data_IF_024747646378
#
_entry.id   IF_024747646378
#
_cell.length_a   1.000
_cell.length_b   1.000
_cell.length_c   1.000
_cell.angle_alpha   90.00
_cell.angle_beta   90.00
_cell.angle_gamma   90.00
#
_symmetry.space_group_name_H-M   'P 1'
#
loop_
_entity.id
_entity.type
_entity.pdbx_description
1 polymer ?
#
# COMPACT_ATOMS: atom_id res chain seq x y z
N UNK A 1 -12.98 -25.62 -15.54
CA UNK A 1 -11.80 -25.80 -16.56
C UNK A 1 -10.65 -24.83 -16.06
N UNK A 2 -10.23 -25.52 -14.74
CA UNK A 2 -9.36 -24.39 -13.52
C UNK A 2 -7.81 -24.29 -14.38
N UNK A 3 -7.66 -23.42 -15.04
CA UNK A 3 -6.44 -23.06 -15.15
C UNK A 3 -5.48 -22.34 -14.02
N UNK A 4 -5.39 -23.56 -12.83
CA UNK A 4 -4.54 -22.95 -11.70
C UNK A 4 -3.17 -23.85 -12.04
N UNK A 5 -2.23 -22.93 -12.91
CA UNK A 5 -1.31 -23.14 -13.10
C UNK A 5 -0.58 -23.04 -11.70
N UNK A 6 0.04 -24.37 -11.56
CA UNK A 6 1.55 -24.59 -10.26
C UNK A 6 2.34 -23.27 -10.26
N UNK A 7 1.63 -22.00 -9.81
CA UNK A 7 2.41 -21.44 -9.64
C UNK A 7 3.43 -21.37 -8.25
N UNK A 8 4.54 -22.01 -8.83
CA UNK A 8 5.85 -21.81 -7.78
C UNK A 8 6.98 -20.68 -7.57
N UNK A 9 6.16 -19.99 -8.30
CA UNK A 9 7.36 -18.70 -8.20
C UNK A 9 6.79 -17.33 -7.94
N UNK A 10 7.18 -16.19 -7.16
CA UNK A 10 6.82 -14.84 -6.72
C UNK A 10 6.26 -14.17 -7.85
N UNK A 11 5.15 -13.17 -7.26
CA UNK A 11 4.55 -12.51 -8.24
C UNK A 11 5.25 -11.63 -9.02
N UNK A 12 5.53 -11.31 -10.05
CA UNK A 12 6.46 -10.32 -10.57
C UNK A 12 5.66 -9.35 -11.44
N UNK A 13 6.63 -7.92 -11.37
CA UNK A 13 6.10 -6.83 -11.97
C UNK A 13 5.68 -7.30 -13.47
N UNK A 14 6.00 -8.05 -14.16
CA UNK A 14 5.12 -8.71 -15.56
C UNK A 14 3.66 -9.68 -15.51
N UNK A 15 3.84 -10.12 -14.28
CA UNK A 15 2.56 -11.24 -13.97
C UNK A 15 1.47 -9.34 -13.66
N UNK A 16 2.15 -9.03 -12.87
CA UNK A 16 0.72 -7.41 -12.43
C UNK A 16 0.59 -6.94 -13.64
N UNK A 17 1.75 -6.51 -14.76
CA UNK A 17 1.25 -5.95 -15.75
C UNK A 17 0.00 -6.97 -16.73
N UNK A 18 0.81 -8.08 -16.92
CA UNK A 18 -0.71 -8.89 -17.89
C UNK A 18 -2.25 -9.39 -17.18
N UNK A 19 -1.83 -9.18 -16.04
CA UNK A 19 -3.25 -8.88 -15.19
C UNK A 19 -4.28 -7.66 -15.84
N UNK A 20 -4.05 -6.40 -16.59
CA UNK A 20 -4.93 -5.74 -16.66
C UNK A 20 -5.97 -6.19 -17.91
N UNK A 21 -6.89 -5.38 -17.84
CA UNK A 21 -8.33 -5.87 -18.61
C UNK A 21 -8.41 -7.08 -18.54
N UNK A 22 -7.70 -8.03 -17.52
CA UNK A 22 -8.04 -9.47 -17.71
C UNK A 22 -8.99 -9.88 -16.43
N UNK A 23 -7.73 -9.73 -15.39
CA UNK A 23 -7.96 -10.05 -13.70
C UNK A 23 -8.04 -8.99 -12.87
N UNK A 24 -8.99 -8.62 -12.12
CA UNK A 24 -8.56 -7.38 -10.98
C UNK A 24 -7.32 -7.80 -10.34
N UNK A 25 -6.86 -6.57 -9.89
CA UNK A 25 -5.68 -6.87 -9.30
C UNK A 25 -5.83 -6.29 -7.53
N UNK A 26 -5.75 -7.70 -6.77
CA UNK A 26 -6.07 -6.82 -4.79
C UNK A 26 -4.32 -6.90 -4.22
N UNK A 27 -4.85 -5.46 -4.01
CA UNK A 27 -3.83 -4.99 -3.38
C UNK A 27 -4.11 -4.56 -1.90
N UNK A 28 -3.22 -4.70 -0.97
CA UNK A 28 -3.21 -4.32 0.61
C UNK A 28 -1.95 -3.80 1.08
N UNK A 29 -1.88 -2.74 2.04
CA UNK A 29 -1.11 -2.46 2.97
C UNK A 29 -0.35 -3.62 4.02
N UNK A 30 0.76 -3.61 3.58
CA UNK A 30 1.67 -4.33 5.28
C UNK A 30 2.63 -4.00 5.87
N UNK A 31 2.31 -3.77 7.57
CA UNK A 31 3.43 -2.98 7.81
C UNK A 31 4.42 -3.35 9.31
N UNK A 32 4.20 -5.20 8.93
CA UNK A 32 5.02 -5.93 9.77
C UNK A 32 5.13 -7.17 9.16
N UNK A 33 5.74 -8.61 9.61
CA UNK A 33 5.71 -9.69 9.16
C UNK A 33 4.20 -10.38 9.49
N UNK A 34 3.52 -10.03 10.44
CA UNK A 34 2.20 -10.85 10.58
C UNK A 34 1.09 -10.43 9.89
N UNK A 35 1.05 -8.71 9.33
CA UNK A 35 0.23 -8.45 8.59
C UNK A 35 0.48 -8.92 6.82
N UNK A 36 1.84 -8.99 6.75
CA UNK A 36 2.57 -9.37 5.07
C UNK A 36 2.19 -11.05 5.42
N UNK A 37 2.13 -11.95 6.16
CA UNK A 37 1.64 -12.86 6.14
C UNK A 37 0.61 -13.21 6.14
N UNK A 38 -0.44 -12.72 6.29
CA UNK A 38 -1.85 -12.69 6.20
C UNK A 38 -2.11 -12.33 4.86
N UNK A 39 -1.67 -11.71 4.26
CA UNK A 39 -2.07 -10.94 2.64
C UNK A 39 -1.23 -12.17 2.09
N UNK A 40 -0.31 -12.71 2.51
CA UNK A 40 0.41 -14.02 1.17
C UNK A 40 -0.34 -15.08 1.86
N UNK A 41 -0.98 -15.40 2.64
CA UNK A 41 -1.88 -16.72 3.18
C UNK A 41 -3.70 -16.05 2.02
N UNK A 42 -3.66 -14.71 1.99
CA UNK A 42 -4.59 -14.80 1.62
C UNK A 42 -5.14 -14.57 -0.17
N UNK A 43 -4.04 -14.76 -0.92
CA UNK A 43 -4.00 -14.46 -2.26
C UNK A 43 -3.94 -13.13 -2.33
N UNK A 44 -3.53 -12.13 -2.19
CA UNK A 44 -3.00 -10.86 -2.52
C UNK A 44 -1.79 -10.87 -3.67
N UNK A 45 -2.29 -10.07 -4.62
CA UNK A 45 -1.32 -10.21 -5.78
C UNK A 45 -0.50 -9.18 -5.32
N UNK A 46 -0.43 -7.95 -4.77
CA UNK A 46 0.60 -6.64 -4.33
C UNK A 46 0.26 -6.51 -2.83
N UNK A 47 1.59 -6.53 -1.86
CA UNK A 47 1.92 -5.88 -0.48
C UNK A 47 2.14 -4.90 -0.82
N UNK A 48 1.81 -3.48 -0.29
CA UNK A 48 2.31 -2.43 -0.54
C UNK A 48 3.30 -2.30 1.28
N UNK A 49 4.63 -1.60 1.32
CA UNK A 49 4.74 -1.30 2.50
C UNK A 49 4.81 0.80 2.11
N UNK A 50 3.44 1.22 2.92
CA UNK A 50 3.36 2.69 2.38
C UNK A 50 3.68 3.41 3.83
N UNK A 51 4.00 4.32 3.14
CA UNK A 51 4.49 5.48 4.51
C UNK A 51 3.30 5.62 5.14
N UNK A 52 2.38 5.16 4.99
CA UNK A 52 1.15 5.43 5.54
C UNK A 52 0.93 4.71 7.04
N UNK A 53 2.42 3.82 6.95
CA UNK A 53 2.44 3.14 8.66
C UNK A 53 3.10 4.17 9.50
N UNK A 54 3.47 6.05 9.00
CA UNK A 54 3.66 6.39 10.07
C UNK A 54 2.63 7.14 11.00
N UNK A 55 1.01 7.01 10.34
CA UNK A 55 -0.11 7.13 11.15
C UNK A 55 -0.06 6.03 11.51
N UNK A 56 -0.46 4.97 11.20
CA UNK A 56 -1.64 3.83 11.07
C UNK A 56 -0.90 2.92 12.52
N UNK A 57 0.08 2.92 12.12
CA UNK A 57 1.33 2.24 13.19
C UNK A 57 2.09 2.41 14.05
N UNK A 58 2.75 3.97 13.68
CA UNK A 58 3.60 5.02 14.67
C UNK A 58 2.78 5.98 15.55
N UNK A 59 1.57 6.00 14.87
CA UNK A 59 0.72 7.25 15.48
C UNK A 59 1.14 8.98 15.31
N UNK A 60 1.98 8.99 14.12
CA UNK A 60 2.42 9.96 13.77
C UNK A 60 1.01 11.22 13.22
N UNK A 61 1.05 12.10 13.52
CA UNK A 61 0.19 13.47 12.96
C UNK A 61 -0.23 12.91 11.19
N UNK A 62 0.73 12.68 10.58
CA UNK A 62 0.90 12.75 9.05
C UNK A 62 1.72 11.56 8.32
N UNK A 63 2.30 11.82 7.12
CA UNK A 63 3.33 10.40 6.58
C UNK A 63 4.37 11.43 6.53
N UNK A 64 4.57 12.76 6.06
CA UNK A 64 5.73 13.41 5.59
C UNK A 64 7.16 13.48 6.53
N UNK A 65 7.06 12.82 7.98
CA UNK A 65 7.94 13.18 9.17
C UNK A 65 8.85 11.49 9.08
N UNK A 66 7.79 10.14 8.34
CA UNK A 66 8.68 9.05 7.42
C UNK A 66 10.16 8.98 7.47
N UNK A 67 10.69 8.03 8.39
CA UNK A 67 12.59 8.21 8.02
C UNK A 67 12.32 7.25 6.79
N UNK A 68 13.61 6.86 6.33
CA UNK A 68 13.77 5.71 5.43
C UNK A 68 14.40 4.59 6.19
N UNK A 69 14.67 4.97 7.62
CA UNK A 69 14.80 3.54 8.32
C UNK A 69 13.84 3.15 8.72
N UNK A 70 13.17 3.75 9.24
CA UNK A 70 11.70 3.39 9.13
C UNK A 70 10.61 2.70 8.06
N UNK A 71 10.91 2.56 6.65
CA UNK A 71 10.40 2.29 5.80
C UNK A 71 11.14 0.74 5.49
N UNK A 72 12.72 1.22 5.97
CA UNK A 72 13.40 -0.41 5.59
C UNK A 72 13.27 -1.06 6.71
N UNK A 73 12.80 -0.88 7.84
CA UNK A 73 12.86 -1.36 8.75
C UNK A 73 10.86 -2.21 8.68
N UNK A 74 10.14 -1.56 8.04
CA UNK A 74 9.12 -2.37 8.03
C UNK A 74 8.90 -3.02 6.64
N UNK A 75 9.74 -2.81 6.04
CA UNK A 75 10.16 -3.87 4.58
C UNK A 75 10.70 -4.76 4.86
N UNK A 76 11.73 -4.74 5.80
CA UNK A 76 12.67 -6.07 5.90
C UNK A 76 11.40 -6.93 6.95
N UNK A 77 10.53 -6.55 8.01
CA UNK A 77 9.48 -7.10 8.50
C UNK A 77 8.72 -8.15 7.63
N UNK A 78 8.01 -7.30 6.82
CA UNK A 78 7.03 -7.21 5.67
C UNK A 78 7.43 -8.37 5.23
N UNK A 79 9.04 -8.47 4.59
CA UNK A 79 9.54 -9.54 3.37
C UNK A 79 9.29 -10.91 4.45
N UNK A 80 9.80 -10.82 5.57
CA UNK A 80 9.99 -11.98 6.64
C UNK A 80 8.60 -12.78 6.74
N UNK A 81 7.62 -12.33 6.14
CA UNK A 81 5.98 -12.86 6.76
C UNK A 81 5.56 -13.45 5.26
N UNK A 82 6.37 -12.93 3.85
CA UNK A 82 5.74 -13.54 2.66
C UNK A 82 7.14 -14.46 2.26
N UNK A 83 6.36 -16.05 2.67
CA UNK A 83 6.86 -17.08 2.52
C UNK A 83 6.69 -18.23 2.05
N UNK A 84 4.82 -18.02 1.40
CA UNK A 84 4.27 -19.12 0.42
C UNK A 84 5.29 -19.10 -1.05
N UNK A 85 4.42 -20.64 -1.51
CA UNK A 85 5.28 -20.80 -2.98
C UNK A 85 5.58 -19.62 -4.15
N UNK A 86 4.16 -18.83 -3.86
CA UNK A 86 3.63 -17.34 -4.76
C UNK A 86 3.27 -16.18 -3.98
N UNK A 87 4.54 -15.90 -3.55
CA UNK A 87 4.30 -14.57 -2.87
C UNK A 87 3.64 -13.41 -3.56
N UNK A 88 3.35 -12.35 -2.66
CA UNK A 88 2.70 -11.10 -3.95
C UNK A 88 3.88 -10.35 -4.01
N UNK A 89 4.06 -9.10 -4.93
CA UNK A 89 4.77 -8.61 -5.25
C UNK A 89 4.67 -7.60 -4.31
N UNK A 90 6.08 -7.56 -3.69
CA UNK A 90 6.37 -6.37 -2.59
C UNK A 90 7.02 -4.94 -2.92
N UNK A 91 5.86 -4.27 -2.90
CA UNK A 91 5.97 -2.62 -3.47
C UNK A 91 6.66 -1.73 -1.90
N UNK A 92 7.74 -1.00 -2.04
CA UNK A 92 7.77 0.10 -0.86
C UNK A 92 7.67 1.27 -1.32
N UNK A 93 7.39 2.48 -0.57
CA UNK A 93 7.25 3.74 -0.36
C UNK A 93 8.57 4.05 -0.35
N UNK A 94 8.81 5.15 -1.00
CA UNK A 94 10.41 5.94 -0.93
C UNK A 94 9.62 7.45 -0.49
N UNK A 95 9.78 7.35 0.74
CA UNK A 95 9.11 8.06 2.00
C UNK A 95 9.58 9.64 0.99
N UNK A 96 8.90 10.93 2.13
CA UNK A 96 9.48 12.49 1.11
C UNK A 96 10.74 12.72 1.10
N UNK A 97 11.47 12.06 2.33
CA UNK A 97 13.28 12.31 2.88
C UNK A 97 14.02 11.92 2.13
N UNK A 98 13.37 10.21 1.33
CA UNK A 98 14.14 9.41 0.67
C UNK A 98 14.33 10.29 -1.07
N UNK A 99 13.60 11.14 -1.22
CA UNK A 99 13.47 12.23 -2.88
C UNK A 99 14.69 12.43 -2.95
N UNK A 100 15.51 12.84 -2.08
CA UNK A 100 17.11 13.62 -2.22
C UNK A 100 17.85 13.00 -2.95
N UNK A 101 17.96 11.59 -2.78
CA UNK A 101 18.95 10.40 -2.84
C UNK A 101 17.84 8.96 -3.47
N UNK A 102 17.16 9.72 -4.63
CA UNK A 102 16.54 8.45 -4.68
C UNK A 102 16.61 6.97 -5.31
N UNK A 103 17.97 6.80 -6.33
CA UNK A 103 18.33 5.82 -6.80
C UNK A 103 19.30 4.94 -5.62
N UNK A 104 19.83 5.60 -4.50
CA UNK A 104 20.61 5.17 -2.91
C UNK A 104 19.78 4.75 -2.11
N UNK A 105 18.65 5.24 -1.95
CA UNK A 105 17.40 4.88 -1.25
C UNK A 105 16.51 3.53 -1.34
N UNK A 106 16.09 3.66 -2.61
CA UNK A 106 15.48 2.61 -3.45
C UNK A 106 16.58 1.46 -3.54
N UNK A 107 17.79 1.03 -3.60
CA UNK A 107 18.61 0.04 -3.30
C UNK A 107 18.88 -0.40 -1.94
N UNK A 108 18.47 0.57 -1.30
CA UNK A 108 18.68 0.05 0.22
C UNK A 108 17.33 -0.48 0.60
N UNK A 109 16.07 -0.34 0.00
CA UNK A 109 14.38 -0.78 0.09
C UNK A 109 15.06 -2.35 -0.88
N UNK A 110 15.13 -2.14 -1.37
CA UNK A 110 15.21 -3.27 -2.44
C UNK A 110 16.73 -4.27 -1.84
N UNK A 111 17.25 -3.93 -1.36
CA UNK A 111 18.11 -4.61 0.19
C UNK A 111 17.42 -4.90 1.20
N UNK A 112 16.62 -4.60 1.46
CA UNK A 112 15.51 -4.43 2.58
C UNK A 112 14.77 -6.27 2.30
N UNK A 113 14.27 -6.02 0.96
CA UNK A 113 13.62 -7.61 0.57
C UNK A 113 12.35 -6.59 -0.61
N UNK A 114 12.29 -5.13 -0.99
CA UNK A 114 11.38 -4.87 -1.99
C UNK A 114 11.47 -5.09 -3.14
N UNK A 115 10.39 -5.83 -3.72
CA UNK A 115 10.90 -6.03 -5.33
C UNK A 115 10.31 -4.49 -6.25
N UNK A 116 10.38 -3.70 -6.17
CA UNK A 116 9.33 -2.57 -6.43
C UNK A 116 9.65 -1.72 -5.43
N UNK A 117 9.64 0.00 -6.11
CA UNK A 117 9.11 1.19 -5.24
C UNK A 117 8.48 1.82 -5.78
N UNK A 118 7.32 2.70 -4.58
CA UNK A 118 6.26 3.68 -5.15
C UNK A 118 6.47 4.88 -5.03
N UNK A 119 6.58 5.62 -6.30
CA UNK A 119 6.65 7.26 -6.17
C UNK A 119 5.79 7.94 -5.99
N UNK A 120 5.39 9.24 -5.56
CA UNK A 120 4.00 9.89 -5.70
C UNK A 120 5.14 11.05 -6.75
N UNK A 121 4.05 11.15 -7.88
CA UNK A 121 3.93 11.92 -8.80
C UNK A 121 4.12 13.47 -8.43
N UNK A 122 4.53 13.97 -7.39
CA UNK A 122 4.29 15.53 -7.59
C UNK A 122 5.56 15.96 -8.29
N UNK A 123 5.56 17.44 -8.38
CA UNK A 123 6.70 18.21 -9.07
C UNK A 123 8.34 17.75 -9.00
N UNK A 124 8.39 17.01 -7.78
CA UNK A 124 9.98 16.48 -7.93
C UNK A 124 9.84 14.80 -8.50
N UNK A 125 8.68 14.32 -7.71
CA UNK A 125 8.22 13.20 -8.78
C UNK A 125 8.70 12.37 -9.20
N UNK A 126 7.65 13.45 -10.27
CA UNK A 126 8.05 12.86 -12.03
C UNK A 126 9.39 13.21 -12.66
N UNK A 127 10.25 13.43 -11.81
CA UNK A 127 11.51 13.73 -12.55
C UNK A 127 12.65 12.15 -11.85
N UNK A 128 11.87 11.63 -10.87
CA UNK A 128 12.44 10.47 -9.84
C UNK A 128 12.18 9.14 -10.48
N UNK A 129 10.97 9.12 -10.97
CA UNK A 129 10.16 8.07 -11.84
C UNK A 129 11.42 7.64 -12.94
N UNK A 130 11.43 8.46 -13.77
CA UNK A 130 12.40 8.35 -14.79
C UNK A 130 13.78 7.84 -14.75
N UNK A 131 14.71 8.52 -13.83
CA UNK A 131 15.71 8.54 -12.89
C UNK A 131 15.83 6.69 -12.64
N UNK A 132 14.75 6.94 -11.79
CA UNK A 132 14.80 5.37 -10.87
C UNK A 132 14.57 3.60 -12.13
N UNK A 133 14.05 4.21 -12.81
CA UNK A 133 13.88 3.35 -14.16
C UNK A 133 15.15 2.92 -14.73
N UNK A 134 15.41 4.43 -15.16
CA UNK A 134 16.75 4.17 -16.22
C UNK A 134 17.89 3.45 -15.21
N UNK A 135 18.05 3.63 -13.87
CA UNK A 135 18.32 3.19 -13.37
C UNK A 135 18.58 1.24 -12.81
N UNK A 136 17.18 1.08 -13.60
CA UNK A 136 17.08 -0.85 -13.56
C UNK A 136 16.30 -0.82 -12.30
N UNK A 137 15.46 -0.13 -11.70
CA UNK A 137 14.68 0.11 -10.69
C UNK A 137 12.89 0.23 -11.14
N UNK A 138 12.52 -0.89 -10.76
CA UNK A 138 10.56 -1.25 -10.86
C UNK A 138 10.33 0.15 -10.23
N UNK A 139 9.27 0.83 -10.76
CA UNK A 139 8.13 1.59 -10.46
C UNK A 139 6.71 1.97 -10.82
N UNK A 140 6.09 2.06 -9.26
CA UNK A 140 4.67 2.26 -9.24
C UNK A 140 4.76 3.52 -9.29
N UNK A 141 4.27 4.34 -9.76
CA UNK A 141 3.36 5.66 -9.89
C UNK A 141 2.68 6.00 -9.06
N UNK A 142 2.25 7.03 -8.19
CA UNK A 142 1.18 7.22 -7.63
C UNK A 142 0.64 9.18 -7.78
N UNK A 143 -0.66 8.63 -8.47
CA UNK A 143 -1.26 10.36 -9.02
C UNK A 143 -2.56 10.42 -8.12
N UNK A 144 -3.37 11.83 -8.08
CA UNK A 144 -4.09 12.54 -7.12
C UNK A 144 -3.75 13.06 -6.19
N UNK A 145 -4.56 12.75 -4.89
CA UNK A 145 -4.12 12.57 -3.93
C UNK A 145 -2.98 12.61 -3.20
N UNK A 146 -1.48 12.97 -3.05
CA UNK A 146 -0.13 12.63 -2.42
C UNK A 146 -0.34 13.16 -1.53
N UNK A 147 -0.95 12.19 -0.32
CA UNK A 147 -0.37 12.21 1.43
C UNK A 147 1.04 13.19 1.72
N UNK A 148 2.08 12.76 0.88
CA UNK A 148 3.66 12.96 1.58
C UNK A 148 3.55 14.79 1.02
N UNK A 149 2.83 15.50 0.54
CA UNK A 149 2.82 16.39 0.19
C UNK A 149 1.72 17.65 0.75
N UNK A 150 0.97 16.69 1.74
CA UNK A 150 -0.46 17.49 2.47
C UNK A 150 -0.64 18.27 3.47
N UNK A 151 0.05 19.35 3.97
CA UNK A 151 0.48 20.09 5.30
C UNK A 151 -0.55 20.41 6.31
N UNK A 152 -2.30 19.75 5.41
CA UNK A 152 -3.24 19.77 6.80
C UNK A 152 -3.84 18.98 6.65
N UNK A 153 -4.46 18.10 7.76
CA UNK A 153 -6.25 17.19 7.65
C UNK A 153 -6.94 17.87 6.46
N UNK A 154 -7.23 19.18 6.52
CA UNK A 154 -7.65 19.63 5.42
C UNK A 154 -7.58 19.46 3.77
N UNK A 155 -6.38 19.00 3.85
CA UNK A 155 -5.91 18.71 2.67
C UNK A 155 -5.89 17.40 2.06
N UNK A 156 -6.40 16.48 2.92
CA UNK A 156 -7.05 15.21 1.87
C UNK A 156 -8.63 15.30 1.29
N UNK A 157 -8.98 15.72 0.71
CA UNK A 157 -9.98 16.32 -0.24
C UNK A 157 -9.72 15.57 -1.87
N UNK A 158 -11.10 15.24 -2.10
CA UNK A 158 -11.09 14.93 -3.98
C UNK A 158 -10.12 15.87 -4.49
N UNK A 159 -9.63 15.01 -5.16
CA UNK A 159 -8.96 15.62 -6.54
C UNK A 159 -9.57 15.86 -7.49
N UNK A 160 -9.07 16.37 -9.06
CA UNK A 160 -9.43 16.21 -10.34
C UNK A 160 -11.04 16.67 -10.18
N UNK A 161 -11.90 17.43 -9.47
CA UNK A 161 -12.97 17.62 -9.39
C UNK A 161 -13.69 18.58 -10.62
N UNK A 162 -12.30 19.53 -11.23
CA UNK A 162 -12.21 20.87 -11.92
C UNK A 162 -11.99 19.76 -13.13
N UNK A 163 -12.44 19.81 -14.46
CA UNK A 163 -12.03 19.10 -15.86
C UNK A 163 -10.51 19.71 -16.23
N UNK A 164 -9.87 20.91 -16.16
CA UNK A 164 -8.34 21.17 -15.95
C UNK A 164 -7.70 19.91 -14.69
N UNK A 165 -8.04 20.29 -13.35
CA UNK A 165 -7.64 19.99 -12.34
C UNK A 165 -7.66 17.92 -12.90
N UNK A 166 -8.50 17.66 -13.17
CA UNK A 166 -8.60 16.59 -13.83
C UNK A 166 -7.51 16.38 -15.21
N UNK A 167 -7.42 17.03 -15.84
CA UNK A 167 -6.86 16.96 -17.50
C UNK A 167 -5.54 16.89 -16.46
N UNK A 168 -4.39 17.52 -15.45
CA UNK A 168 -3.13 17.64 -15.38
C UNK A 168 -2.99 16.58 -14.17
N UNK A 169 -3.78 15.30 -13.40
CA UNK A 169 -4.25 14.03 -13.06
C UNK A 169 -3.30 13.35 -14.41
N UNK A 170 -4.74 13.00 -15.83
CA UNK A 170 -4.02 12.17 -16.38
C UNK A 170 -3.33 12.57 -16.97
N UNK A 171 -2.67 13.70 -17.63
CA UNK A 171 -1.49 13.93 -17.83
C UNK A 171 -0.18 13.57 -17.14
N UNK A 172 -0.34 13.24 -15.85
CA UNK A 172 0.53 13.35 -14.67
C UNK A 172 0.77 11.50 -14.98
N UNK A 173 -0.59 10.53 -14.97
CA UNK A 173 -0.43 9.12 -14.81
C UNK A 173 0.23 9.30 -16.18
N UNK A 174 -0.23 9.58 -17.60
CA UNK A 174 0.58 9.42 -18.62
C UNK A 174 2.09 9.60 -18.46
N UNK A 175 2.35 10.88 -18.38
CA UNK A 175 4.02 10.98 -18.05
C UNK A 175 4.44 9.85 -17.13
N UNK A 176 4.08 9.55 -16.43
CA UNK A 176 4.67 8.32 -15.39
C UNK A 176 4.94 7.24 -16.61
N UNK A 177 3.61 6.76 -16.82
CA UNK A 177 4.29 5.73 -18.26
C UNK A 177 4.98 5.69 -18.88
N UNK A 178 5.09 6.66 -19.43
CA UNK A 178 5.74 7.53 -20.54
C UNK A 178 7.97 7.31 -19.96
N UNK A 179 7.84 7.59 -18.71
CA UNK A 179 9.08 7.13 -18.09
C UNK A 179 9.01 6.04 -17.40
N UNK A 180 8.21 4.97 -17.87
CA UNK A 180 8.70 4.08 -17.81
C UNK A 180 7.90 2.80 -16.10
N UNK A 181 6.83 3.76 -15.83
CA UNK A 181 6.39 3.08 -14.07
C UNK A 181 5.65 2.13 -15.22
N UNK A 182 5.30 0.88 -14.14
CA UNK A 182 5.06 -0.42 -14.28
C UNK A 182 3.23 -0.35 -14.40
N UNK A 183 2.81 0.33 -12.70
CA UNK A 183 1.73 0.58 -12.54
C UNK A 183 1.59 1.85 -12.02
N UNK A 184 0.30 2.63 -11.86
CA UNK A 184 -0.48 3.68 -11.38
C UNK A 184 -1.29 3.87 -10.34
N UNK A 185 -1.25 4.02 -8.98
CA UNK A 185 -1.70 4.49 -8.30
C UNK A 185 -2.68 5.53 -8.31
N UNK A 186 -4.02 5.60 -8.15
CA UNK A 186 -4.90 6.55 -8.49
C UNK A 186 -5.66 6.38 -7.05
N UNK A 187 -5.75 8.23 -6.15
CA UNK A 187 -5.86 8.03 -4.71
C UNK A 187 -6.91 9.34 -5.07
N UNK A 188 -8.04 9.24 -4.69
CA UNK A 188 -9.39 10.16 -4.14
C UNK A 188 -9.49 11.13 -5.30
N UNK A 189 -9.81 10.46 -6.28
CA UNK A 189 -10.03 11.24 -7.89
C UNK A 189 -11.79 10.62 -8.41
N UNK A 190 -12.10 11.43 -8.84
CA UNK A 190 -13.86 11.49 -9.91
C UNK A 190 -13.64 9.88 -10.18
N UNK A 191 -14.81 8.94 -9.90
CA UNK A 191 -14.85 7.36 -10.66
C UNK A 191 -14.93 7.59 -12.34
N UNK A 192 -15.24 8.84 -12.51
CA UNK A 192 -15.25 8.70 -14.30
C UNK A 192 -13.89 9.36 -14.33
N UNK A 193 -12.75 10.25 -14.09
CA UNK A 193 -11.89 9.95 -14.38
C UNK A 193 -11.22 9.09 -13.99
N UNK A 194 -11.29 8.40 -13.34
CA UNK A 194 -10.33 7.01 -12.92
C UNK A 194 -10.13 5.99 -14.24
N UNK A 195 -11.69 5.71 -14.79
CA UNK A 195 -12.48 5.29 -15.83
C UNK A 195 -11.30 6.10 -17.11
N UNK A 196 -11.22 7.28 -17.15
CA UNK A 196 -10.65 7.76 -18.53
C UNK A 196 -9.03 7.48 -18.56
N UNK A 197 -8.71 7.50 -17.19
CA UNK A 197 -7.11 7.18 -17.14
C UNK A 197 -6.82 5.85 -17.26
N UNK A 198 -7.94 4.94 -16.52
CA UNK A 198 -7.95 3.40 -16.75
C UNK A 198 -7.39 2.99 -18.31
N UNK A 199 -8.45 3.74 -19.18
CA UNK A 199 -8.11 3.02 -20.41
C UNK A 199 -7.49 3.57 -21.34
N UNK A 200 -6.80 5.22 -20.59
CA UNK A 200 -5.46 5.73 -21.69
C UNK A 200 -4.71 5.14 -21.05
N UNK A 201 -4.08 4.35 -19.91
CA UNK A 201 -2.92 3.64 -19.91
C UNK A 201 -2.98 2.21 -20.15
N UNK A 202 -1.43 1.79 -20.83
CA UNK A 202 -1.21 0.68 -20.68
C UNK A 202 -0.79 -0.06 -20.03
N UNK A 203 -0.62 0.74 -18.70
CA UNK A 203 -0.08 -0.21 -17.24
C UNK A 203 -1.02 -0.53 -16.59
N UNK A 204 -1.81 -1.17 -15.43
CA UNK A 204 -2.66 -1.23 -14.97
C UNK A 204 -2.42 0.07 -13.59
N UNK A 205 -4.31 0.35 -13.74
CA UNK A 205 -4.04 1.07 -12.47
C UNK A 205 -4.87 0.56 -11.24
N UNK A 206 -4.36 1.11 -10.21
CA UNK A 206 -4.69 0.77 -9.34
C UNK A 206 -5.44 1.52 -7.69
N UNK A 207 -6.54 1.29 -7.59
CA UNK A 207 -7.52 2.47 -7.01
C UNK A 207 -7.17 2.32 -5.29
N UNK A 208 -7.74 3.93 -4.97
CA UNK A 208 -8.29 3.54 -3.72
C UNK A 208 -8.75 4.86 -3.90
N UNK A 209 -9.62 4.68 -3.41
CA UNK A 209 -10.92 6.01 -3.33
C UNK A 209 -11.24 6.47 -4.64
N UNK A 210 -11.18 5.94 -5.73
CA UNK A 210 -11.12 5.92 -7.43
C UNK A 210 -12.13 5.31 -8.35
N UNK A 211 -12.96 4.46 -7.54
CA UNK A 211 -14.38 4.15 -7.76
C UNK A 211 -13.87 2.78 -8.34
N UNK A 212 -14.83 2.36 -9.27
CA UNK A 212 -14.76 0.05 -9.41
C UNK A 212 -13.58 0.19 -10.82
N UNK A 213 -13.52 1.14 -11.84
CA UNK A 213 -12.84 1.21 -13.00
C UNK A 213 -11.33 0.91 -13.13
N UNK A 214 -11.04 1.50 -11.95
CA UNK A 214 -9.09 0.90 -12.08
C UNK A 214 -8.94 -0.57 -12.26
N UNK A 215 -7.87 -0.84 -12.66
CA UNK A 215 -7.31 -2.35 -13.12
C UNK A 215 -7.43 -3.11 -11.78
N UNK A 216 -6.89 -2.41 -10.31
CA UNK A 216 -7.18 -3.06 -9.18
C UNK A 216 -7.59 -2.14 -8.15
N UNK A 217 -7.29 -2.50 -7.09
CA UNK A 217 -7.49 -1.45 -5.67
C UNK A 217 -7.02 -2.26 -4.70
N UNK A 218 -6.56 -0.94 -3.75
CA UNK A 218 -5.55 -0.90 -2.59
C UNK A 218 -6.24 -0.21 -1.54
N UNK A 219 -6.11 -0.79 -0.09
CA UNK A 219 -6.41 -0.24 1.27
C UNK A 219 -5.51 -0.52 2.05
N UNK A 220 -5.56 0.33 3.06
CA UNK A 220 -4.76 -0.21 4.19
C UNK A 220 -5.27 -0.91 5.14
N UNK A 221 -4.67 -1.83 5.59
CA UNK A 221 -4.63 -3.44 6.12
C UNK A 221 -5.49 -3.13 7.36
N UNK A 222 -5.18 -2.06 8.39
CA UNK A 222 -5.68 -1.89 9.55
C UNK A 222 -7.11 -1.02 9.10
N UNK A 223 -7.46 -0.27 8.20
CA UNK A 223 -8.23 0.06 7.83
C UNK A 223 -10.19 -0.83 7.45
N UNK A 224 -9.03 -1.92 6.57
CA UNK A 224 -10.08 -3.10 6.55
C UNK A 224 -10.54 -4.05 7.46
N UNK A 225 -9.69 -4.22 8.48
CA UNK A 225 -9.84 -4.62 10.23
C UNK A 225 -10.35 -3.72 10.78
N UNK A 226 -10.94 -2.86 10.83
CA UNK A 226 -11.59 -1.83 11.69
C UNK A 226 -10.69 -1.63 13.03
N UNK A 227 -9.37 -1.50 13.09
CA UNK A 227 -8.63 -1.10 14.03
C UNK A 227 -8.47 0.52 14.66
N UNK A 228 -8.94 1.10 13.42
CA UNK A 228 -8.83 2.64 13.99
C UNK A 228 -10.40 2.83 13.73
N UNK A 229 -11.20 3.24 15.16
CA UNK A 229 -12.94 3.61 15.12
C UNK A 229 -12.62 4.85 15.28
N UNK A 230 -11.97 6.42 15.06
CA UNK A 230 -12.50 7.22 15.03
C UNK A 230 -12.51 7.99 13.64
N UNK A 231 -11.45 7.53 12.62
CA UNK A 231 -11.39 7.71 10.99
C UNK A 231 -11.92 6.63 10.27
N UNK A 232 -12.68 7.05 9.30
CA UNK A 232 -13.64 5.91 8.88
C UNK A 232 -14.04 6.54 7.23
N UNK A 233 -12.69 6.29 6.69
CA UNK A 233 -12.69 6.89 5.01
C UNK A 233 -13.70 6.30 4.57
N UNK A 234 -14.60 7.30 3.41
CA UNK A 234 -15.98 6.78 2.79
C UNK A 234 -15.72 5.38 1.98
N UNK A 235 -14.55 5.56 1.57
CA UNK A 235 -14.12 4.82 0.36
C UNK A 235 -13.93 3.18 0.94
N UNK A 236 -13.72 2.76 2.09
CA UNK A 236 -13.34 1.43 2.96
C UNK A 236 -15.02 1.29 3.26
N UNK A 237 -14.43 -0.41 2.85
CA UNK A 237 -14.99 -1.59 3.11
C UNK A 237 -14.60 -2.16 4.73
N UNK A 238 -15.27 -2.08 5.75
CA UNK A 238 -14.33 -2.53 6.65
C UNK A 238 -14.92 -4.34 7.01
N UNK A 239 -14.31 -4.94 7.22
CA UNK A 239 -14.70 -6.73 6.75
C UNK A 239 -14.48 -7.01 8.42
N UNK A 240 -13.90 -6.69 9.50
CA UNK A 240 -13.77 -7.08 10.71
C UNK A 240 -13.65 -5.58 11.60
N UNK A 241 -14.06 -6.24 12.99
CA UNK A 241 -14.32 -4.53 14.10
C UNK A 241 -13.30 -5.05 15.17
N UNK A 242 -11.92 -4.96 14.46
CA UNK A 242 -10.57 -5.47 15.79
C UNK A 242 -10.39 -5.14 16.66
N UNK A 243 -10.82 -3.31 17.01
CA UNK A 243 -10.58 -2.90 17.94
C UNK A 243 -11.47 -3.31 19.26
N UNK A 244 -12.57 -3.59 18.60
CA UNK A 244 -13.66 -3.84 19.45
C UNK A 244 -13.02 -5.22 20.24
N UNK A 245 -12.63 -6.08 19.68
CA UNK A 245 -12.34 -7.55 19.84
C UNK A 245 -11.40 -7.81 20.87
N UNK A 246 -10.16 -6.59 20.46
CA UNK A 246 -9.03 -6.66 21.01
C UNK A 246 -9.07 -6.22 22.25
N UNK A 247 -10.27 -4.69 22.72
CA UNK A 247 -10.45 -4.33 23.67
C UNK A 247 -11.50 -5.16 24.66
N UNK A 248 -11.95 -6.20 24.13
CA UNK A 248 -12.40 -7.57 25.14
C UNK A 248 -11.50 -7.86 25.26
N UNK A 249 -10.90 -8.58 24.63
CA UNK A 249 -9.58 -9.63 25.10
C UNK A 249 -8.92 -9.12 26.39
N UNK A 250 -8.40 -7.73 26.19
CA UNK A 250 -7.38 -7.06 27.17
C UNK A 250 -8.10 -6.97 28.24
N UNK A 251 -9.40 -7.19 28.69
CA UNK A 251 -10.57 -6.69 29.66
C UNK A 251 -10.59 -7.74 29.63
N UNK A 252 -10.81 -8.56 29.41
CA UNK A 252 -11.49 -10.03 29.90
C UNK A 252 -9.93 -10.92 31.12
N UNK A 253 -8.49 -10.50 29.86
CA UNK A 253 -7.12 -10.89 30.48
C UNK A 253 -7.40 -10.06 32.01
N UNK A 254 -7.32 -8.48 31.85
CA UNK A 254 -7.25 -8.11 33.15
C UNK A 254 -8.29 -8.45 34.24
N UNK A 255 -9.77 -9.18 33.71
CA UNK A 255 -10.08 -9.74 34.57
C UNK A 255 -10.15 -10.73 35.48
N UNK A 256 -9.50 -11.65 34.49
CA UNK A 256 -8.88 -12.78 34.97
C UNK A 256 -7.43 -12.71 36.29
N UNK A 257 -6.83 -11.94 35.34
CA UNK A 257 -5.95 -11.27 36.64
C UNK A 257 -6.01 -10.59 37.92
N UNK A 258 -6.71 -9.78 37.34
CA UNK A 258 -7.23 -9.53 38.98
C UNK A 258 -8.25 -9.86 39.67
N UNK A 259 -8.60 -11.02 39.25
CA UNK A 259 -9.61 -11.92 40.22
C UNK A 259 -8.52 -13.59 40.45
N UNK A 260 -7.36 -13.53 40.22
CA UNK A 260 -6.45 -14.82 40.65
C UNK A 260 -7.07 -16.10 39.80
N UNK A 261 -8.24 -15.68 38.34
CA UNK A 261 -8.43 -17.06 37.58
C UNK A 261 -7.44 -17.11 36.86
N UNK A 262 -6.12 -16.30 35.88
CA UNK A 262 -5.30 -16.04 35.63
C UNK A 262 -3.81 -15.72 36.86
N UNK A 263 -2.94 -16.96 36.27
CA UNK A 263 -2.84 -17.97 35.41
C UNK A 263 -3.24 -19.19 36.66
N UNK A 264 -3.96 -20.17 35.93
CA UNK A 264 -4.78 -21.38 37.16
C UNK A 264 -3.56 -21.85 37.17
N UNK A 265 -3.45 -23.09 37.78
CA UNK A 265 -2.64 -24.81 37.78
C UNK A 265 -2.47 -25.37 36.51
N UNK A 266 -3.14 -25.31 35.40
CA UNK A 266 -2.85 -25.68 34.01
C UNK A 266 -2.16 -25.02 33.30
N UNK A 267 -1.92 -23.26 33.65
CA UNK A 267 -1.25 -22.60 33.11
C UNK A 267 0.15 -22.11 33.85
N UNK A 268 0.58 -23.01 34.81
CA UNK A 268 1.72 -23.34 35.88
C UNK A 268 2.35 -24.10 35.44
N UNK A 269 3.66 -24.08 36.04
CA UNK A 269 4.50 -24.71 35.73
C UNK A 269 5.53 -25.30 37.16
N UNK A 270 5.79 -26.41 37.77
CA UNK A 270 6.44 -27.05 38.87
C UNK A 270 8.21 -27.28 38.68
#
# INVERSE_FOLDING_TARGET
MNNQSNRNERISVSIIRSMKGKTKIAALTAVDMSTAKWCDESGIDIVLVGDSLGMVSLGMPNTQDVSMEQMITATSAARRGLNSNTPPLLVTDIPLCGLEFPIENARKLISAGADAVKVECHEKGFKIVKELVSAGIEVMAHVGLMPQTVTDSKGYKLQGKEEEKGKIILDAAMKAEEDGAFSCVLEKIPSQLALQISKSLSIPTIGIGAGPHCDGQILVIYDILGVFERFRPKFVRRYLEMSVLARKAVSEYTADVKSGRFPSEKESFE
#
